data_IF_500261939726
#
_entry.id   IF_500261939726
#
_cell.length_a   1.000
_cell.length_b   1.000
_cell.length_c   1.000
_cell.angle_alpha   90.00
_cell.angle_beta   90.00
_cell.angle_gamma   90.00
#
_symmetry.space_group_name_H-M   'P 1'
#
loop_
_entity.id
_entity.type
_entity.pdbx_description
1 polymer ?
#
# COMPACT_ATOMS: atom_id res chain seq x y z
N UNK A 1 10.10 -9.20 -9.77
CA UNK A 1 11.79 -8.71 -9.06
C UNK A 1 12.46 -7.41 -9.18
N UNK A 2 12.14 -6.99 -10.45
CA UNK A 2 12.59 -5.60 -10.43
C UNK A 2 11.81 -4.39 -9.87
N UNK A 3 10.83 -4.48 -10.04
CA UNK A 3 10.26 -3.13 -9.29
C UNK A 3 9.95 -3.51 -7.68
N UNK A 4 10.05 -4.82 -7.08
CA UNK A 4 10.78 -5.09 -5.49
C UNK A 4 12.14 -4.35 -5.12
N UNK A 5 12.99 -4.45 -6.17
CA UNK A 5 14.11 -3.36 -5.14
C UNK A 5 13.90 -2.31 -5.40
N UNK A 6 13.13 -1.96 -6.55
CA UNK A 6 13.02 -0.40 -6.42
C UNK A 6 12.29 -0.06 -5.23
N UNK A 7 11.53 -0.70 -4.81
CA UNK A 7 10.56 -0.09 -3.81
C UNK A 7 11.23 -0.14 -2.29
N UNK A 8 12.58 -0.99 -2.38
CA UNK A 8 13.61 -0.56 -1.51
C UNK A 8 14.79 0.33 -1.83
N UNK A 9 14.73 1.33 -2.46
CA UNK A 9 15.66 2.23 -2.85
C UNK A 9 15.88 3.42 -1.97
N UNK A 10 16.42 3.53 -1.95
CA UNK A 10 16.85 5.21 -0.64
C UNK A 10 15.87 6.39 -1.42
N UNK A 11 15.78 6.35 -2.56
CA UNK A 11 14.70 7.17 -3.05
C UNK A 11 13.64 7.48 -2.91
N UNK A 12 12.70 8.41 -2.34
CA UNK A 12 11.77 8.26 -2.21
C UNK A 12 10.94 7.87 -3.04
N UNK A 13 11.35 9.20 -4.24
CA UNK A 13 10.37 9.31 -5.46
C UNK A 13 10.92 7.64 -6.53
N UNK A 14 11.16 6.97 -6.60
CA UNK A 14 11.64 5.60 -7.04
C UNK A 14 10.53 4.88 -5.95
N UNK A 15 10.30 5.01 -4.89
CA UNK A 15 9.18 4.06 -3.98
C UNK A 15 8.07 4.36 -4.54
N UNK A 16 7.85 6.12 -4.56
CA UNK A 16 6.68 6.08 -4.95
C UNK A 16 5.86 5.61 -6.65
N UNK A 17 7.19 5.73 -7.14
CA UNK A 17 6.50 4.96 -8.89
C UNK A 17 6.57 3.79 -8.50
N UNK A 18 7.40 2.88 -8.02
CA UNK A 18 7.05 1.25 -8.11
C UNK A 18 5.89 1.05 -7.20
N UNK A 19 5.24 1.85 -6.46
CA UNK A 19 4.13 1.30 -6.10
C UNK A 19 2.90 1.64 -6.43
N UNK A 20 2.91 2.49 -7.61
CA UNK A 20 2.08 3.39 -8.62
C UNK A 20 1.65 2.13 -10.00
N UNK A 21 3.24 1.52 -9.90
CA UNK A 21 3.44 0.59 -11.33
C UNK A 21 2.24 -0.58 -10.53
N UNK A 22 2.82 -1.35 -9.38
CA UNK A 22 2.95 -2.13 -9.04
C UNK A 22 1.30 -2.05 -8.84
N UNK A 23 0.70 -1.03 -8.49
CA UNK A 23 -0.79 -1.10 -7.92
C UNK A 23 -1.52 -0.95 -9.57
N UNK A 24 -1.11 -0.41 -10.44
CA UNK A 24 -1.55 -0.84 -12.01
C UNK A 24 -1.43 -2.20 -12.30
N UNK A 25 -0.61 -2.76 -12.64
CA UNK A 25 -0.16 -4.09 -12.64
C UNK A 25 -0.85 -5.26 -11.44
N UNK A 26 -1.20 -4.96 -10.40
CA UNK A 26 -2.38 -5.70 -9.61
C UNK A 26 -4.12 -5.75 -10.14
N UNK A 27 -3.67 -4.41 -10.44
CA UNK A 27 -5.66 -4.19 -11.32
C UNK A 27 -5.71 -4.69 -12.36
N UNK A 28 -4.45 -5.19 -13.08
CA UNK A 28 -4.83 -5.43 -14.90
C UNK A 28 -4.49 -7.13 -14.40
N UNK A 29 -3.73 -7.64 -13.49
CA UNK A 29 -3.43 -8.75 -13.08
C UNK A 29 -4.55 -9.66 -12.63
N UNK A 30 -5.53 -9.21 -11.25
CA UNK A 30 -6.58 -8.96 -11.15
C UNK A 30 -6.29 -10.87 -9.65
N UNK A 31 -6.62 -11.44 -10.55
CA UNK A 31 -6.67 -13.09 -9.36
C UNK A 31 -4.97 -13.59 -9.53
N UNK A 32 -4.70 -13.42 -10.75
CA UNK A 32 -3.07 -13.82 -10.73
C UNK A 32 -2.10 -13.00 -10.08
N UNK A 33 -2.29 -12.21 -9.29
CA UNK A 33 -1.50 -11.19 -8.84
C UNK A 33 -1.76 -12.30 -7.42
N UNK A 34 -2.16 -12.91 -7.16
CA UNK A 34 -2.47 -13.48 -5.70
C UNK A 34 -0.93 -14.45 -5.09
N UNK A 35 -0.38 -14.64 -6.39
CA UNK A 35 1.29 -15.43 -6.29
C UNK A 35 2.18 -14.69 -5.66
N UNK A 36 1.70 -13.07 -5.62
CA UNK A 36 2.84 -11.93 -5.16
C UNK A 36 2.08 -11.36 -3.72
N UNK A 37 0.94 -11.66 -3.05
CA UNK A 37 0.46 -10.94 -1.75
C UNK A 37 0.92 -10.95 -0.85
N UNK A 38 1.82 -12.52 -0.52
CA UNK A 38 2.38 -13.14 0.88
C UNK A 38 3.64 -12.22 0.51
N UNK A 39 4.13 -11.65 0.03
CA UNK A 39 5.51 -10.70 -0.01
C UNK A 39 5.47 -9.27 -0.17
N UNK A 40 4.07 -8.57 -0.93
CA UNK A 40 4.23 -7.61 -0.87
C UNK A 40 3.45 -6.62 0.30
N UNK A 41 2.71 -7.51 0.69
CA UNK A 41 0.87 -7.12 1.23
C UNK A 41 1.57 -6.48 3.13
N UNK A 42 2.79 -7.76 3.34
CA UNK A 42 3.67 -7.00 4.57
C UNK A 42 4.77 -6.01 4.63
N UNK A 43 4.95 -6.04 3.09
CA UNK A 43 5.82 -4.18 2.91
C UNK A 43 5.20 -3.32 3.15
N UNK A 44 3.52 -3.13 2.22
CA UNK A 44 2.56 -2.55 2.56
C UNK A 44 2.26 -1.74 3.80
N UNK A 45 1.73 -3.02 4.49
CA UNK A 45 1.68 -2.67 6.04
C UNK A 45 2.78 -1.78 6.94
N UNK A 46 4.12 -2.06 6.27
CA UNK A 46 5.44 -1.71 7.27
C UNK A 46 5.11 -0.51 6.79
N UNK A 47 5.27 0.28 5.51
CA UNK A 47 5.07 1.68 4.96
C UNK A 47 3.99 2.15 5.70
N UNK A 48 2.71 2.12 5.85
CA UNK A 48 1.52 2.41 6.24
C UNK A 48 2.09 2.66 8.07
N UNK A 49 2.67 1.63 8.63
CA UNK A 49 2.76 1.65 9.90
C UNK A 49 3.90 2.90 10.62
N UNK A 50 5.10 3.10 9.80
CA UNK A 50 6.35 3.53 10.30
C UNK A 50 6.59 4.78 9.54
N UNK A 51 5.78 4.97 8.84
CA UNK A 51 6.16 6.71 8.12
C UNK A 51 5.53 7.71 8.34
N UNK A 52 5.39 8.18 9.90
CA UNK A 52 4.32 9.14 10.11
C UNK A 52 4.24 10.48 10.38
N UNK A 53 5.36 10.68 9.26
CA UNK A 53 6.28 11.91 8.90
C UNK A 53 5.37 12.88 8.12
N UNK A 54 5.09 14.10 8.03
CA UNK A 54 4.40 14.80 7.17
C UNK A 54 4.85 14.79 5.47
N UNK A 55 6.61 14.26 5.62
CA UNK A 55 7.08 14.08 4.45
C UNK A 55 6.83 13.09 3.27
N UNK A 56 6.54 11.92 3.90
CA UNK A 56 5.88 10.44 3.77
C UNK A 56 4.69 10.13 3.26
N UNK A 57 3.85 11.25 3.62
CA UNK A 57 2.44 11.44 3.02
C UNK A 57 1.86 10.57 1.91
N UNK A 58 2.88 11.14 1.06
CA UNK A 58 2.35 10.83 -0.61
C UNK A 58 2.89 9.58 -1.11
N UNK A 59 3.85 9.45 0.01
CA UNK A 59 4.58 7.53 -0.07
C UNK A 59 3.16 6.73 0.32
N UNK A 60 2.90 7.21 1.66
CA UNK A 60 1.64 6.54 2.27
C UNK A 60 0.46 6.36 1.65
N UNK A 61 0.16 7.52 0.77
CA UNK A 61 -1.11 7.47 -0.23
C UNK A 61 -1.11 6.58 -0.95
N UNK A 62 -0.02 6.27 -1.64
CA UNK A 62 0.47 5.48 -2.76
C UNK A 62 0.69 4.09 -2.13
N UNK A 63 1.30 3.90 -1.20
CA UNK A 63 0.64 2.47 -0.44
C UNK A 63 -0.46 2.17 0.07
N UNK A 64 -0.79 2.81 0.22
CA UNK A 64 -2.69 2.97 0.66
C UNK A 64 -3.93 2.25 -0.80
N UNK A 65 -3.54 2.95 -1.52
CA UNK A 65 -3.80 2.92 -3.01
C UNK A 65 -3.26 1.53 -3.23
N UNK A 66 -2.02 1.61 -3.44
CA UNK A 66 -1.34 -0.20 -4.03
C UNK A 66 -2.18 -1.28 -3.01
N UNK A 67 -2.11 -1.27 -1.49
CA UNK A 67 -2.64 -2.37 -0.80
C UNK A 67 -4.28 -2.46 -1.09
N UNK A 68 -5.39 -1.25 -0.98
CA UNK A 68 -6.25 -1.68 -1.83
C UNK A 68 -6.72 -2.39 -2.92
N UNK A 69 -5.86 -1.87 -3.88
CA UNK A 69 -5.91 -2.34 -5.36
C UNK A 69 -5.65 -3.94 -5.48
N UNK A 70 -4.84 -4.25 -4.48
CA UNK A 70 -4.43 -5.98 -4.44
C UNK A 70 -5.41 -6.10 -3.88
N UNK A 71 -5.84 -5.63 -2.70
CA UNK A 71 -6.77 -6.51 -2.05
C UNK A 71 -8.35 -6.60 -2.58
N UNK A 72 -8.40 -5.55 -3.86
CA UNK A 72 -9.36 -5.98 -4.32
C UNK A 72 -9.33 -7.48 -5.59
N UNK A 73 -7.78 -6.94 -5.88
CA UNK A 73 -7.32 -8.25 -7.33
C UNK A 73 -7.22 -9.25 -6.24
N UNK A 74 -6.85 -9.53 -5.31
CA UNK A 74 -6.64 -10.99 -4.90
C UNK A 74 -8.37 -11.50 -4.40
N UNK A 75 -8.99 -10.52 -3.73
CA UNK A 75 -10.46 -11.28 -3.55
C UNK A 75 -10.53 -11.57 -1.97
N UNK A 76 -11.50 -11.81 -1.35
CA UNK A 76 -12.28 -11.63 0.00
C UNK A 76 -11.54 -13.45 0.24
N UNK A 77 -11.26 -14.38 -0.16
CA UNK A 77 -10.73 -15.63 -0.15
C UNK A 77 -9.09 -15.76 0.56
N UNK A 78 -8.10 -14.28 -0.19
CA UNK A 78 -7.02 -14.12 0.01
C UNK A 78 -6.83 -12.97 1.39
N UNK A 79 -7.63 -12.15 1.02
CA UNK A 79 -7.58 -10.83 1.93
C UNK A 79 -8.23 -11.34 3.32
N UNK A 80 -8.98 -12.12 3.48
CA UNK A 80 -9.78 -12.32 4.70
C UNK A 80 -9.21 -12.44 6.05
N UNK A 81 -7.66 -13.27 6.25
CA UNK A 81 -6.98 -13.00 7.23
C UNK A 81 -6.63 -11.51 7.99
N UNK A 82 -6.05 -10.95 6.42
CA UNK A 82 -5.78 -9.46 6.62
C UNK A 82 -6.56 -8.43 7.03
N UNK A 83 -7.36 -8.61 6.75
CA UNK A 83 -8.95 -7.67 6.40
C UNK A 83 -8.60 -6.81 7.45
N UNK A 84 -9.16 -7.08 8.56
CA UNK A 84 -9.48 -6.72 9.80
C UNK A 84 -8.02 -5.60 10.10
N UNK A 85 -6.74 -6.65 10.02
CA UNK A 85 -5.44 -5.71 10.18
C UNK A 85 -5.46 -4.42 9.13
N UNK A 86 -6.08 -4.68 7.78
CA UNK A 86 -5.68 -3.64 6.99
C UNK A 86 -6.93 -2.33 7.28
N UNK A 87 -7.89 -2.89 7.50
CA UNK A 87 -9.12 -1.42 7.99
C UNK A 87 -9.20 -1.13 9.24
N UNK A 88 -8.36 -1.28 10.45
CA UNK A 88 -8.17 -1.27 10.98
C UNK A 88 -6.57 -0.14 11.30
N UNK A 89 -5.85 -0.29 10.04
CA UNK A 89 -4.28 0.37 10.21
C UNK A 89 -5.17 1.89 9.11
N UNK A 90 -5.85 1.59 8.00
CA UNK A 90 -6.15 2.81 7.31
C UNK A 90 -7.35 3.47 8.38
N UNK A 91 -8.24 3.15 9.47
CA UNK A 91 -8.97 3.74 10.00
C UNK A 91 -7.87 4.70 11.37
N UNK A 92 -7.09 3.76 12.13
CA UNK A 92 -5.53 4.84 12.77
C UNK A 92 -4.89 5.62 11.69
N UNK A 93 -4.80 5.36 10.31
CA UNK A 93 -4.00 6.73 9.44
C UNK A 93 -4.98 7.87 9.56
N UNK A 94 -6.61 7.19 9.33
CA UNK A 94 -7.45 8.58 9.05
C UNK A 94 -7.78 9.52 10.41
N UNK A 95 -7.82 8.57 11.55
CA UNK A 95 -7.73 9.47 12.71
C UNK A 95 -6.55 10.13 13.07
N UNK A 96 -5.30 9.89 12.77
CA UNK A 96 -4.33 10.68 13.10
C UNK A 96 -3.76 11.78 12.05
N UNK A 97 -4.72 12.50 11.21
CA UNK A 97 -4.66 13.24 10.12
C UNK A 97 -5.21 14.34 10.66
N UNK A 98 -4.74 15.33 11.42
CA UNK A 98 -4.94 16.24 12.10
C UNK A 98 -4.83 17.92 11.32
N UNK A 99 -3.69 17.61 10.55
CA UNK A 99 -3.64 18.96 9.87
C UNK A 99 -4.75 19.90 8.85
N UNK A 100 -5.07 21.23 9.12
CA UNK A 100 -6.53 21.71 8.09
C UNK A 100 -6.26 21.55 7.05
N UNK A 101 -5.13 21.38 6.16
CA UNK A 101 -5.02 22.01 4.69
C UNK A 101 -5.88 19.86 4.10
N UNK A 102 -6.10 19.21 4.21
CA UNK A 102 -6.60 18.16 3.56
C UNK A 102 -8.18 18.23 3.42
N UNK A 103 -8.51 18.17 2.36
CA UNK A 103 -9.84 18.06 1.95
C UNK A 103 -10.36 16.69 2.53
N UNK A 104 -10.99 16.64 3.42
CA UNK A 104 -11.84 15.87 3.98
C UNK A 104 -13.24 15.90 3.19
#
# INVERSE_FOLDING_TARGET
SHLFQLLQSDKRYVQEQALSTIATIADAAQAAFSKYYDTLMPLLVNVLQNQSEKEYRLLRGKAMECATLIALAVGRERLGQDAMTLVNLLANIQTSITDADDPQ
#
